data_IF_669418833310
#
_entry.id   IF_669418833310
#
_cell.length_a   1.000
_cell.length_b   1.000
_cell.length_c   1.000
_cell.angle_alpha   90.00
_cell.angle_beta   90.00
_cell.angle_gamma   90.00
#
_symmetry.space_group_name_H-M   'P 1'
#
loop_
_entity.id
_entity.type
_entity.pdbx_description
1 polymer ?
#
# COMPACT_ATOMS: atom_id res chain seq x y z
N UNK A 1 -9.41 1.94 11.07
CA UNK A 1 -8.55 2.57 10.67
C UNK A 1 -7.04 1.34 10.29
N UNK A 2 -6.50 1.29 11.05
CA UNK A 2 -4.83 0.84 11.22
C UNK A 2 -5.15 -0.49 10.72
N UNK A 3 -5.63 -1.26 11.59
CA UNK A 3 -5.73 -2.73 11.91
C UNK A 3 -6.38 -3.41 10.26
N UNK A 4 -7.17 -2.93 10.11
CA UNK A 4 -8.06 -3.11 8.67
C UNK A 4 -7.16 -2.88 7.07
N UNK A 5 -6.38 -1.87 7.43
CA UNK A 5 -5.33 -1.63 6.38
C UNK A 5 -3.94 -2.73 6.48
N UNK A 6 -3.72 -2.63 8.06
CA UNK A 6 -3.01 -3.91 8.27
C UNK A 6 -3.33 -5.55 7.66
N UNK A 7 -4.64 -5.58 7.74
CA UNK A 7 -5.15 -7.04 7.49
C UNK A 7 -5.32 -6.93 6.02
N UNK A 8 -5.53 -5.85 5.27
CA UNK A 8 -5.50 -5.61 3.78
C UNK A 8 -4.10 -5.60 3.05
N UNK A 9 -3.46 -5.34 3.87
CA UNK A 9 -2.05 -5.68 3.58
C UNK A 9 -1.47 -6.64 3.65
N UNK A 10 -1.83 -7.41 4.08
CA UNK A 10 -1.60 -8.59 4.41
C UNK A 10 -1.67 -9.86 3.79
N UNK A 11 -2.58 -9.62 2.69
CA UNK A 11 -3.46 -10.28 1.50
C UNK A 11 -2.11 -9.78 0.27
N UNK A 12 -0.98 -9.46 0.47
CA UNK A 12 -0.62 -8.49 -0.86
C UNK A 12 0.90 -9.17 -0.71
N UNK A 13 1.83 -8.92 -1.66
CA UNK A 13 3.01 -9.81 -1.81
C UNK A 13 3.92 -8.88 -0.94
N UNK A 14 4.61 -9.72 -0.05
CA UNK A 14 5.88 -8.19 0.71
C UNK A 14 6.34 -6.93 0.40
N UNK A 15 6.65 -6.83 -1.25
CA UNK A 15 7.33 -5.84 -1.54
C UNK A 15 6.04 -4.81 -1.87
N UNK A 16 4.82 -5.36 -2.39
CA UNK A 16 3.53 -4.55 -2.80
C UNK A 16 3.44 -3.98 -1.19
N UNK A 17 3.34 -4.43 0.08
CA UNK A 17 2.92 -4.27 0.92
C UNK A 17 3.65 -3.37 2.04
N UNK A 18 4.89 -3.74 1.60
CA UNK A 18 6.25 -2.64 2.30
C UNK A 18 5.98 -1.66 1.35
N UNK A 19 6.09 -1.52 -0.02
CA UNK A 19 5.76 0.30 -0.43
C UNK A 19 4.60 0.69 -0.05
N UNK A 20 3.07 0.27 0.22
CA UNK A 20 2.42 0.58 0.70
C UNK A 20 2.36 1.28 2.20
N UNK A 21 3.01 0.04 2.62
CA UNK A 21 3.78 0.73 4.29
C UNK A 21 4.10 2.18 4.53
N UNK A 22 5.28 2.21 3.61
CA UNK A 22 6.14 3.28 3.78
C UNK A 22 5.56 4.67 2.72
N UNK A 23 4.82 4.16 2.05
CA UNK A 23 3.54 5.52 1.38
C UNK A 23 2.85 5.91 2.42
N UNK A 24 2.11 5.03 3.04
CA UNK A 24 0.87 5.63 4.13
C UNK A 24 1.46 6.13 4.86
N UNK A 25 2.80 5.84 5.81
CA UNK A 25 3.39 5.73 6.61
C UNK A 25 2.72 5.02 8.21
N UNK A 26 2.22 3.35 7.68
CA UNK A 26 2.03 2.50 8.28
C UNK A 26 3.10 1.74 9.20
N UNK A 27 3.12 1.96 10.55
CA UNK A 27 4.11 1.10 11.19
C UNK A 27 5.39 1.82 10.81
N UNK A 28 5.47 3.08 10.60
CA UNK A 28 6.30 4.35 10.43
C UNK A 28 6.10 5.20 10.69
N UNK A 29 6.65 6.60 11.48
CA UNK A 29 6.66 7.43 11.74
C UNK A 29 6.26 8.33 11.09
N UNK A 30 6.27 8.50 9.25
CA UNK A 30 5.97 9.61 8.71
C UNK A 30 5.82 8.64 7.02
N UNK A 31 4.73 9.08 6.28
CA UNK A 31 4.82 8.87 4.96
C UNK A 31 5.53 9.43 4.02
N UNK A 32 6.30 8.17 3.25
CA UNK A 32 7.09 8.43 1.98
C UNK A 32 6.86 8.58 0.91
N UNK A 33 6.95 9.43 0.29
CA UNK A 33 7.35 9.69 -1.40
C UNK A 33 7.49 8.54 -2.37
N UNK A 34 7.23 8.64 -3.04
CA UNK A 34 7.27 7.91 -4.55
C UNK A 34 9.23 8.04 -4.68
N UNK A 35 9.37 8.81 -4.54
CA UNK A 35 11.26 9.13 -4.45
C UNK A 35 11.19 8.59 -3.63
N UNK A 36 11.19 9.31 -1.99
CA UNK A 36 12.46 8.65 -1.08
C UNK A 36 11.86 6.86 -1.08
N UNK A 37 11.37 6.32 -1.22
CA UNK A 37 11.08 5.22 -1.34
C UNK A 37 11.33 4.03 -2.52
N UNK A 38 11.39 4.63 -3.82
CA UNK A 38 12.56 4.33 -4.83
C UNK A 38 14.10 4.65 -4.36
N UNK A 39 14.35 6.01 -3.72
CA UNK A 39 16.24 5.68 -3.28
C UNK A 39 16.25 4.50 -2.38
N UNK A 40 15.34 4.70 -1.24
CA UNK A 40 15.33 3.40 -0.43
C UNK A 40 15.79 1.63 -0.67
N UNK A 41 14.61 1.48 -1.75
CA UNK A 41 14.60 0.30 -2.47
C UNK A 41 15.36 0.04 -3.27
N UNK A 42 16.47 1.33 -3.94
CA UNK A 42 17.34 0.94 -4.55
C UNK A 42 16.55 0.94 -6.34
N UNK A 43 15.08 1.04 -6.19
CA UNK A 43 14.32 1.45 -7.86
C UNK A 43 13.92 2.58 -8.09
N UNK A 44 13.31 2.84 -9.91
CA UNK A 44 13.03 3.92 -10.03
C UNK A 44 11.74 4.48 -9.81
N UNK A 45 11.82 5.48 -9.46
CA UNK A 45 10.46 6.34 -9.42
C UNK A 45 9.04 5.66 -9.86
N UNK A 46 9.32 5.31 -11.53
CA UNK A 46 8.56 4.92 -11.74
C UNK A 46 8.05 3.39 -11.78
N UNK A 47 9.03 2.74 -11.08
CA UNK A 47 8.75 1.00 -10.75
C UNK A 47 7.54 1.40 -9.56
N UNK A 48 8.32 2.20 -8.46
CA UNK A 48 7.60 2.24 -7.51
C UNK A 48 6.04 2.19 -7.36
N UNK A 49 5.75 3.64 -8.87
CA UNK A 49 4.23 3.60 -8.65
C UNK A 49 3.69 2.69 -9.28
N UNK A 50 3.99 1.83 -11.03
CA UNK A 50 3.68 0.64 -11.08
C UNK A 50 3.21 -0.31 -10.00
N UNK A 51 4.25 -0.33 -9.33
CA UNK A 51 3.94 -1.64 -8.05
C UNK A 51 2.98 -1.32 -7.03
N UNK A 52 2.75 0.13 -6.62
CA UNK A 52 1.79 0.64 -6.11
C UNK A 52 0.26 0.68 -6.49
N UNK A 53 0.59 1.03 -8.13
CA UNK A 53 -1.08 0.57 -8.67
C UNK A 53 -1.44 -0.66 -8.88
N UNK A 54 -0.39 -2.15 -8.95
CA UNK A 54 -0.87 -3.43 -9.02
C UNK A 54 -1.34 -3.46 -7.59
N UNK A 55 -0.82 -2.76 -6.45
CA UNK A 55 -1.32 -3.25 -5.15
C UNK A 55 -2.46 -2.71 -4.84
N UNK A 56 -3.42 -1.66 -4.92
CA UNK A 56 -4.00 -0.85 -5.10
C UNK A 56 -4.83 -1.80 -5.87
N UNK A 57 -4.80 -2.30 -7.29
CA UNK A 57 -5.96 -3.24 -7.89
C UNK A 57 -6.05 -3.93 -7.33
N UNK A 58 -5.33 -4.59 -6.51
CA UNK A 58 -5.30 -6.26 -5.77
C UNK A 58 -5.87 -5.93 -4.70
N UNK A 59 -5.73 -4.75 -3.86
CA UNK A 59 -6.82 -4.44 -2.25
C UNK A 59 -8.47 -4.33 -3.14
N UNK A 60 -8.44 -3.58 -4.35
CA UNK A 60 -9.86 -3.43 -5.00
C UNK A 60 -10.11 -3.99 -5.27
N UNK A 61 -9.88 -5.15 -5.82
CA UNK A 61 -10.53 -6.74 -6.56
C UNK A 61 -10.52 -7.50 -5.07
N UNK A 62 -10.13 -7.34 -4.00
CA UNK A 62 -10.68 -8.34 -2.69
C UNK A 62 -12.04 -7.99 -2.08
N UNK A 63 -12.64 -8.65 -2.34
CA UNK A 63 -14.53 -8.77 -2.11
C UNK A 63 -14.32 -8.47 -0.53
N UNK A 64 -13.21 -9.05 0.35
CA UNK A 64 -13.76 -8.65 2.16
C UNK A 64 -13.20 -7.15 2.08
N UNK A 65 -11.97 -6.63 1.26
CA UNK A 65 -11.48 -5.59 1.81
C UNK A 65 -12.53 -4.30 1.10
N UNK A 66 -12.61 -4.31 -0.08
CA UNK A 66 -14.31 -3.60 -0.50
C UNK A 66 -15.45 -3.47 0.06
N UNK A 67 -15.75 -4.36 0.41
CA UNK A 67 -17.01 -4.39 1.83
C UNK A 67 -16.45 -3.42 2.68
N UNK A 68 -15.31 -3.36 3.50
CA UNK A 68 -14.92 -2.97 4.50
C UNK A 68 -14.62 -1.46 3.65
N UNK A 69 -13.72 -1.54 3.22
CA UNK A 69 -13.30 0.20 2.26
C UNK A 69 -14.62 0.63 2.11
N UNK A 70 -16.00 0.12 1.34
CA UNK A 70 -17.32 0.72 0.91
C UNK A 70 -17.53 1.43 2.48
N UNK A 71 -17.70 1.03 3.73
CA UNK A 71 -18.02 1.20 4.33
C UNK A 71 -17.28 2.94 5.27
N UNK A 72 -16.15 2.96 4.67
CA UNK A 72 -15.16 4.14 5.05
C UNK A 72 -14.85 5.23 4.16
N UNK A 73 -15.33 4.96 2.67
CA UNK A 73 -15.32 5.96 2.20
C UNK A 73 -16.31 6.64 1.43
N UNK A 74 -17.52 6.79 2.52
CA UNK A 74 -18.90 7.33 2.15
C UNK A 74 -18.62 8.39 2.59
#
# INVERSE_FOLDING_TARGET
>A
LRQEITKALATLEEREAQILRMHFGIDQRYPMTLEEIAEKLGLTRERVRQIKEIAIRKLRSNPAVVEHLRQYLG
#
